data_IF_798116597152
#
_entry.id   IF_798116597152
#
_cell.length_a   1.000
_cell.length_b   1.000
_cell.length_c   1.000
_cell.angle_alpha   90.00
_cell.angle_beta   90.00
_cell.angle_gamma   90.00
#
_symmetry.space_group_name_H-M   'P 1'
#
loop_
_entity.id
_entity.type
_entity.pdbx_description
1 polymer ?
#
# COMPACT_ATOMS: atom_id res chain seq x y z
N UNK A 1 34.83 -42.46 -39.41
CA UNK A 1 34.30 -42.75 -41.06
C UNK A 1 33.26 -43.30 -40.99
N UNK A 2 32.51 -42.22 -42.06
CA UNK A 2 31.08 -42.89 -42.61
C UNK A 2 30.22 -42.10 -41.46
N UNK A 3 29.35 -41.60 -41.85
CA UNK A 3 28.93 -41.31 -42.85
C UNK A 3 27.32 -40.91 -42.86
N UNK A 4 26.49 -40.09 -43.06
CA UNK A 4 25.85 -39.22 -44.03
C UNK A 4 24.00 -39.91 -43.47
N UNK A 5 22.98 -38.91 -43.73
CA UNK A 5 22.03 -38.57 -44.58
C UNK A 5 20.97 -39.04 -44.00
N UNK A 6 19.60 -38.88 -43.68
CA UNK A 6 19.20 -37.31 -44.57
C UNK A 6 17.49 -36.76 -44.46
N UNK A 7 17.00 -35.77 -44.34
CA UNK A 7 15.42 -35.48 -44.68
C UNK A 7 14.48 -36.12 -44.01
N UNK A 8 13.58 -35.08 -43.20
CA UNK A 8 12.53 -34.73 -43.55
C UNK A 8 11.95 -33.54 -43.36
N UNK A 9 11.24 -33.05 -44.54
CA UNK A 9 10.77 -31.87 -44.20
C UNK A 9 9.09 -31.99 -43.81
N UNK A 10 8.40 -31.76 -42.99
CA UNK A 10 7.26 -31.31 -43.00
C UNK A 10 6.44 -29.41 -42.44
N UNK A 11 6.09 -29.54 -43.66
CA UNK A 11 5.28 -28.35 -44.10
C UNK A 11 4.13 -28.51 -43.66
N UNK A 12 3.46 -28.10 -42.48
CA UNK A 12 2.14 -28.05 -42.33
C UNK A 12 1.55 -26.23 -42.31
N UNK A 13 1.12 -25.93 -43.65
CA UNK A 13 0.41 -24.27 -43.94
C UNK A 13 -0.99 -25.23 -43.24
N UNK A 14 -1.43 -24.06 -42.33
CA UNK A 14 -3.21 -24.74 -41.86
C UNK A 14 -3.63 -23.18 -41.52
N UNK A 15 -4.02 -22.87 -43.01
CA UNK A 15 -4.92 -21.44 -43.10
C UNK A 15 -6.41 -22.44 -42.07
N UNK A 16 -6.26 -21.01 -40.74
CA UNK A 16 -7.40 -21.03 -40.20
C UNK A 16 -8.39 -19.08 -40.54
N UNK A 17 -8.79 -19.17 -41.33
CA UNK A 17 -9.61 -17.97 -41.12
C UNK A 17 -10.63 -18.23 -40.15
N UNK A 18 -10.59 -17.25 -39.12
CA UNK A 18 -11.35 -17.30 -37.97
C UNK A 18 -12.02 -15.98 -37.56
N UNK A 19 -13.84 -15.69 -38.00
CA UNK A 19 -14.09 -14.78 -37.29
C UNK A 19 -13.41 -13.25 -36.83
N UNK A 20 -13.86 -12.34 -37.03
CA UNK A 20 -14.31 -10.52 -36.34
C UNK A 20 -15.22 -11.07 -35.55
N UNK A 21 -14.62 -10.80 -34.31
CA UNK A 21 -15.93 -10.10 -33.31
C UNK A 21 -15.22 -8.74 -32.53
N UNK A 22 -16.42 -8.04 -33.15
CA UNK A 22 -16.40 -6.74 -32.43
C UNK A 22 -15.64 -6.70 -31.16
N UNK A 23 -14.49 -5.92 -31.60
CA UNK A 23 -14.12 -4.74 -30.20
C UNK A 23 -15.09 -3.97 -29.50
N UNK A 24 -16.33 -4.73 -28.66
CA UNK A 24 -16.73 -3.40 -27.72
C UNK A 24 -15.85 -2.71 -27.01
N UNK A 25 -15.49 -1.86 -27.55
CA UNK A 25 -14.46 -0.88 -26.20
C UNK A 25 -15.43 -0.34 -25.42
N UNK A 26 -15.84 -0.58 -24.30
CA UNK A 26 -15.59 -0.56 -23.36
C UNK A 26 -14.81 0.41 -22.72
N UNK A 27 -14.72 2.12 -22.64
CA UNK A 27 -13.47 2.64 -22.01
C UNK A 27 -14.30 2.68 -20.71
N UNK A 28 -13.72 1.70 -19.79
CA UNK A 28 -13.39 1.73 -18.38
C UNK A 28 -12.54 3.26 -18.25
N UNK A 29 -13.49 4.38 -18.18
CA UNK A 29 -12.54 5.19 -17.31
C UNK A 29 -12.94 5.22 -16.08
N UNK A 30 -11.94 4.71 -16.16
CA UNK A 30 -10.62 4.72 -14.17
C UNK A 30 -10.21 6.33 -14.33
N UNK A 31 -10.98 7.67 -13.93
CA UNK A 31 -10.37 8.42 -13.72
C UNK A 31 -10.10 8.58 -12.48
N UNK A 32 -8.80 8.21 -12.45
CA UNK A 32 -8.17 8.51 -11.50
C UNK A 32 -8.59 9.66 -10.59
N UNK A 33 -8.63 9.81 -9.44
CA UNK A 33 -9.16 10.72 -8.87
C UNK A 33 -7.96 11.63 -8.79
N UNK A 34 -8.50 13.11 -9.11
CA UNK A 34 -7.63 14.10 -9.05
C UNK A 34 -6.72 13.94 -7.66
N UNK A 35 -5.21 14.87 -7.48
CA UNK A 35 -4.45 14.32 -6.23
C UNK A 35 -5.55 15.40 -5.10
N UNK A 36 -5.97 16.89 -5.35
CA UNK A 36 -6.83 17.40 -4.20
C UNK A 36 -8.20 16.51 -3.71
N UNK A 37 -8.73 15.35 -4.64
CA UNK A 37 -9.99 14.71 -4.15
C UNK A 37 -9.56 13.49 -3.20
N UNK A 38 -8.05 13.34 -3.39
CA UNK A 38 -7.56 12.15 -2.76
C UNK A 38 -6.54 12.78 -1.08
N UNK A 39 -6.08 13.88 -1.40
CA UNK A 39 -6.15 14.20 0.17
C UNK A 39 -7.62 14.50 1.06
N UNK A 40 -8.32 14.68 0.19
CA UNK A 40 -9.70 15.65 1.43
C UNK A 40 -10.01 14.43 1.79
N UNK A 41 -10.21 12.91 0.93
CA UNK A 41 -10.40 11.58 1.02
C UNK A 41 -9.55 11.53 2.20
N UNK A 42 -8.11 11.18 2.07
CA UNK A 42 -7.34 10.71 3.20
C UNK A 42 -7.89 11.41 4.27
N UNK A 43 -7.60 12.80 4.73
CA UNK A 43 -7.90 13.27 5.73
C UNK A 43 -8.81 12.93 6.72
N UNK A 44 -10.47 12.53 5.67
CA UNK A 44 -11.44 12.13 5.98
C UNK A 44 -11.42 10.31 7.01
N UNK A 45 -10.96 9.71 6.36
CA UNK A 45 -10.24 8.52 7.05
C UNK A 45 -9.45 8.42 8.02
N UNK A 46 -8.82 9.20 7.71
CA UNK A 46 -7.37 9.59 9.26
C UNK A 46 -7.96 10.01 10.55
N UNK A 47 -8.98 10.95 10.22
CA UNK A 47 -9.87 11.33 11.07
C UNK A 47 -10.71 10.21 11.39
N UNK A 48 -11.23 9.96 10.84
CA UNK A 48 -12.20 8.75 11.40
C UNK A 48 -11.34 7.34 11.93
N UNK A 49 -10.07 7.21 11.45
CA UNK A 49 -9.18 6.23 12.40
C UNK A 49 -9.16 6.70 13.06
N UNK A 50 -8.55 7.89 13.97
CA UNK A 50 -8.34 8.59 15.16
C UNK A 50 -9.49 8.45 16.11
N UNK A 51 -10.52 8.29 15.91
CA UNK A 51 -11.93 8.99 16.38
C UNK A 51 -11.92 7.08 16.94
N UNK A 52 -12.30 6.34 15.94
CA UNK A 52 -12.33 5.04 16.16
C UNK A 52 -10.94 4.14 17.02
N UNK A 53 -9.93 4.43 17.68
CA UNK A 53 -8.89 4.26 18.06
C UNK A 53 -8.95 5.04 19.65
N UNK A 54 -9.50 6.27 19.72
CA UNK A 54 -8.90 6.97 20.70
C UNK A 54 -9.11 6.39 22.30
N UNK A 55 -9.75 5.18 22.24
CA UNK A 55 -9.51 4.43 23.20
C UNK A 55 -9.15 3.45 23.71
N UNK A 56 -7.73 2.88 22.35
CA UNK A 56 -6.88 2.16 22.52
C UNK A 56 -6.03 2.14 23.14
N UNK A 57 -5.45 3.69 23.16
CA UNK A 57 -4.36 4.36 23.68
C UNK A 57 -2.91 3.88 23.23
N UNK A 58 -1.63 3.76 23.89
CA UNK A 58 -0.49 3.35 23.03
C UNK A 58 -0.47 2.31 22.23
N UNK A 59 -1.33 1.18 22.56
CA UNK A 59 -1.42 -0.14 21.39
C UNK A 59 -1.19 0.35 19.82
N UNK A 60 -2.12 1.33 19.45
CA UNK A 60 -2.10 1.67 18.22
C UNK A 60 -1.03 2.60 17.50
N UNK A 61 -0.18 3.06 18.69
CA UNK A 61 1.05 4.01 17.90
C UNK A 61 2.06 3.42 17.11
N UNK A 62 1.87 2.30 17.44
CA UNK A 62 2.78 1.26 16.64
C UNK A 62 2.18 0.76 15.21
N UNK A 63 1.05 0.91 15.02
CA UNK A 63 0.45 0.91 13.75
C UNK A 63 0.66 2.01 13.11
N UNK A 64 0.61 3.34 13.69
CA UNK A 64 0.61 4.66 13.08
C UNK A 64 2.36 4.48 12.61
N UNK A 65 3.00 4.57 13.28
CA UNK A 65 4.44 4.55 12.98
C UNK A 65 4.72 3.48 11.68
N UNK A 66 4.38 2.15 11.80
CA UNK A 66 4.63 1.23 10.62
C UNK A 66 4.08 2.22 9.44
N UNK A 67 2.63 2.10 9.77
CA UNK A 67 1.88 2.83 8.60
C UNK A 67 3.01 4.38 7.86
N UNK A 68 3.12 5.38 8.80
CA UNK A 68 4.28 6.50 8.21
C UNK A 68 5.52 5.50 7.39
N UNK A 69 6.05 4.78 8.20
CA UNK A 69 7.23 3.97 8.08
C UNK A 69 7.27 3.63 6.82
N UNK A 70 6.44 3.05 5.69
CA UNK A 70 5.86 2.16 4.78
C UNK A 70 6.13 3.53 3.86
N UNK A 71 5.44 4.66 3.96
CA UNK A 71 4.63 5.57 2.91
C UNK A 71 5.90 6.32 3.28
N UNK A 72 7.28 6.53 3.99
CA UNK A 72 8.21 7.36 4.19
C UNK A 72 9.38 6.84 3.15
N UNK A 73 9.31 5.82 3.16
CA UNK A 73 10.14 4.72 2.04
C UNK A 73 9.80 4.54 0.50
N UNK A 74 8.44 4.95 0.80
CA UNK A 74 7.93 4.68 -0.74
C UNK A 74 7.96 6.13 -1.54
N UNK A 75 7.70 7.46 -0.66
CA UNK A 75 7.78 8.62 -0.92
C UNK A 75 9.87 8.97 -1.46
N UNK A 76 10.59 8.29 -0.23
CA UNK A 76 12.28 8.49 -0.42
C UNK A 76 12.15 7.97 -1.81
N UNK A 77 11.68 6.68 -2.07
CA UNK A 77 12.68 5.73 -3.02
C UNK A 77 11.15 5.27 -3.99
N UNK A 78 10.84 6.10 -4.80
CA UNK A 78 9.48 5.49 -5.47
C UNK A 78 9.54 4.38 -6.68
N UNK A 79 11.06 4.50 -7.08
CA UNK A 79 11.20 3.72 -8.30
C UNK A 79 11.48 2.24 -7.67
N UNK A 80 11.77 1.94 -6.15
CA UNK A 80 12.09 0.91 -5.38
C UNK A 80 10.66 0.20 -5.07
N UNK A 81 10.57 -1.01 -5.77
CA UNK A 81 9.45 -2.34 -6.15
C UNK A 81 9.53 -2.85 -4.75
N UNK A 82 10.54 -2.78 -3.66
CA UNK A 82 10.29 -3.54 -2.35
C UNK A 82 9.74 -2.83 -1.44
N UNK A 83 9.88 -1.53 -1.79
CA UNK A 83 8.79 -0.80 -0.56
C UNK A 83 7.69 -0.59 -0.65
N UNK A 84 7.16 -0.77 -2.51
CA UNK A 84 5.64 -0.87 -2.74
C UNK A 84 5.25 -1.79 -2.35
N UNK A 85 5.73 -3.07 -1.91
CA UNK A 85 5.61 -4.42 -1.20
C UNK A 85 5.53 -4.60 0.01
N UNK A 86 4.58 -4.74 1.04
CA UNK A 86 4.35 -4.98 1.96
C UNK A 86 3.92 -6.68 2.83
N UNK A 87 4.59 -7.49 2.98
CA UNK A 87 3.94 -8.65 3.43
C UNK A 87 3.09 -8.45 4.69
N UNK A 88 2.34 -8.81 4.76
CA UNK A 88 1.33 -9.20 5.87
C UNK A 88 1.78 -10.77 6.51
N UNK A 89 2.89 -10.44 7.28
CA UNK A 89 3.60 -11.49 8.14
C UNK A 89 2.77 -11.30 9.23
N UNK A 90 3.07 -12.25 10.53
CA UNK A 90 2.39 -12.15 11.80
C UNK A 90 2.55 -10.64 12.56
N UNK A 91 3.89 -10.29 12.58
CA UNK A 91 4.28 -9.32 12.84
C UNK A 91 4.02 -7.74 12.37
N UNK A 92 3.47 -7.74 11.11
CA UNK A 92 3.03 -6.30 10.63
C UNK A 92 1.46 -6.49 10.54
N UNK A 93 0.63 -7.65 10.56
CA UNK A 93 -0.29 -7.84 10.92
C UNK A 93 -1.04 -7.57 12.10
N UNK A 94 -0.25 -8.01 13.02
CA UNK A 94 -0.22 -7.59 14.68
C UNK A 94 -0.16 -6.01 14.93
N UNK A 95 1.16 -5.39 14.51
CA UNK A 95 0.95 -3.67 14.51
C UNK A 95 -0.30 -3.22 13.97
N UNK A 96 -0.39 -3.93 12.67
CA UNK A 96 -1.67 -2.85 11.70
C UNK A 96 -2.87 -3.53 12.57
N UNK A 97 -3.41 -4.66 12.77
CA UNK A 97 -4.24 -5.12 13.66
C UNK A 97 -4.68 -4.83 14.96
N UNK A 98 -4.11 -4.00 15.30
CA UNK A 98 -4.10 -3.17 17.22
C UNK A 98 -4.77 -1.36 16.30
N UNK A 99 -4.40 -1.48 14.65
CA UNK A 99 -5.16 0.19 14.54
C UNK A 99 -6.18 -0.30 13.24
N UNK A 100 -7.17 -0.55 13.79
CA UNK A 100 -8.59 -0.75 12.99
C UNK A 100 -8.65 0.20 12.05
N UNK A 101 -9.17 -0.21 11.13
CA UNK A 101 -9.31 0.87 9.90
C UNK A 101 -7.77 1.50 8.72
N UNK A 102 -6.19 0.57 9.59
CA UNK A 102 -5.01 0.28 9.02
C UNK A 102 -4.84 -0.05 7.50
N UNK A 103 -5.83 -0.84 7.02
CA UNK A 103 -6.46 -1.77 5.99
C UNK A 103 -6.65 -0.48 4.52
N UNK A 104 -7.65 0.35 5.50
CA UNK A 104 -8.77 1.40 4.36
C UNK A 104 -7.49 2.36 4.34
N UNK A 105 -6.92 2.71 5.27
CA UNK A 105 -5.42 3.77 5.40
C UNK A 105 -4.63 3.65 4.16
N UNK A 106 -4.33 2.38 4.02
CA UNK A 106 -3.25 1.47 2.89
C UNK A 106 -3.97 1.68 1.58
N UNK A 107 -5.05 1.32 1.49
CA UNK A 107 -5.94 1.44 0.60
C UNK A 107 -6.64 2.90 -0.22
N UNK A 108 -6.85 3.89 0.54
CA UNK A 108 -6.90 5.40 0.29
C UNK A 108 -5.31 5.68 -0.25
N UNK A 109 -4.16 4.95 -0.02
CA UNK A 109 -3.24 5.46 -0.95
C UNK A 109 -2.67 5.02 -2.03
N UNK A 110 -3.81 3.71 -2.23
CA UNK A 110 -3.35 2.96 -3.64
C UNK A 110 -3.04 1.35 -3.41
N UNK A 111 -2.70 1.07 -2.33
CA UNK A 111 -2.51 -0.46 -1.94
C UNK A 111 -3.41 -1.57 -2.06
N UNK A 112 -3.32 -2.52 -2.65
CA UNK A 112 -4.35 -3.43 -3.20
C UNK A 112 -3.78 -4.44 -2.37
N UNK A 113 -4.93 -5.37 -1.72
CA UNK A 113 -4.41 -6.48 -1.07
C UNK A 113 -4.36 -7.55 -2.26
N UNK A 114 -3.27 -8.17 -2.87
CA UNK A 114 -2.56 -9.22 -3.68
C UNK A 114 -2.69 -10.33 -2.64
N UNK A 115 -3.00 -11.55 -3.17
CA UNK A 115 -2.74 -12.96 -2.78
C UNK A 115 -2.09 -13.54 -3.64
N UNK A 116 -0.95 -14.36 -3.40
CA UNK A 116 -0.28 -14.93 -4.35
C UNK A 116 -0.12 -16.62 -3.63
N UNK A 117 -0.02 -17.52 -4.88
CA UNK A 117 -0.07 -19.07 -4.83
C UNK A 117 0.73 -19.57 -3.20
N UNK A 118 0.14 -20.68 -2.61
CA UNK A 118 0.38 -21.19 -1.08
C UNK A 118 -0.07 -19.95 0.19
N UNK A 119 -1.61 -19.51 0.08
CA UNK A 119 -2.07 -18.40 0.96
C UNK A 119 -1.42 -17.42 1.80
N UNK A 120 -0.10 -17.14 1.04
CA UNK A 120 1.03 -15.90 1.38
C UNK A 120 -0.18 -15.11 0.42
N UNK A 121 -0.66 -13.61 1.57
CA UNK A 121 -1.07 -12.26 1.51
C UNK A 121 -0.15 -11.44 1.41
N UNK A 122 -0.13 -10.04 0.78
CA UNK A 122 1.09 -9.39 0.77
C UNK A 122 -0.22 -7.77 0.41
N UNK A 123 0.41 -6.50 0.48
CA UNK A 123 -0.03 -5.11 -0.06
C UNK A 123 0.67 -4.96 -0.99
N UNK A 124 0.13 -4.44 -2.31
CA UNK A 124 1.03 -4.15 -3.35
C UNK A 124 0.29 -2.70 -3.99
N UNK A 125 1.36 -1.63 -4.27
CA UNK A 125 0.73 -0.53 -4.27
C UNK A 125 1.99 -0.40 -5.99
N UNK A 126 0.90 -0.25 -6.84
CA UNK A 126 1.10 -0.55 -8.00
C UNK A 126 1.55 0.69 -8.93
N UNK A 127 2.66 1.16 -10.46
CA UNK A 127 3.43 2.19 -10.91
C UNK A 127 2.37 2.48 -11.28
N UNK A 128 1.40 2.07 -11.62
CA UNK A 128 -0.29 3.07 -12.07
C UNK A 128 -0.76 3.92 -11.14
N UNK A 129 -0.82 3.28 -9.53
CA UNK A 129 -1.94 3.94 -8.60
C UNK A 129 -0.60 4.69 -7.90
N UNK A 130 0.45 4.42 -8.12
CA UNK A 130 1.68 5.63 -7.23
C UNK A 130 1.54 7.02 -7.61
N UNK A 131 0.97 7.34 -6.68
CA UNK A 131 1.37 9.17 -6.25
C UNK A 131 2.12 9.68 -5.53
N UNK A 132 3.08 10.20 -5.96
CA UNK A 132 4.57 10.38 -4.86
C UNK A 132 4.01 11.19 -3.86
N UNK A 133 3.10 12.27 -4.34
CA UNK A 133 2.81 12.94 -3.27
C UNK A 133 2.07 13.46 -2.33
N UNK A 134 0.72 12.19 -3.14
CA UNK A 134 -0.24 11.65 -1.73
C UNK A 134 0.26 10.70 -0.81
N UNK A 135 1.36 10.06 -1.33
CA UNK A 135 2.42 8.82 -0.23
C UNK A 135 3.01 9.51 0.71
N UNK A 136 3.66 11.11 0.17
CA UNK A 136 4.42 11.57 0.76
C UNK A 136 3.40 12.42 1.98
N UNK A 137 2.23 12.87 1.56
CA UNK A 137 1.29 13.45 2.40
C UNK A 137 0.66 12.61 3.77
N UNK A 138 0.42 11.48 2.93
CA UNK A 138 0.39 10.59 4.66
C UNK A 138 0.86 10.47 5.04
N UNK A 139 2.59 10.09 4.90
CA UNK A 139 3.43 10.08 5.71
C UNK A 139 3.54 10.80 6.97
N UNK A 140 3.07 11.82 6.62
CA UNK A 140 2.61 13.51 7.10
C UNK A 140 1.43 13.09 8.56
N UNK A 141 0.57 12.78 7.60
CA UNK A 141 -0.44 12.77 8.53
C UNK A 141 -0.14 11.51 9.35
N UNK A 142 0.08 10.24 9.24
CA UNK A 142 0.38 9.05 9.88
C UNK A 142 1.74 9.52 11.14
N UNK A 143 2.42 10.25 10.58
CA UNK A 143 3.14 10.35 11.87
C UNK A 143 2.84 11.70 12.81
N UNK A 144 1.77 12.28 12.40
CA UNK A 144 0.70 13.35 13.08
C UNK A 144 0.39 12.90 14.34
N UNK A 145 -0.48 11.45 13.91
CA UNK A 145 -1.24 10.51 14.60
C UNK A 145 -0.96 9.95 15.06
N UNK A 146 0.50 9.73 14.65
CA UNK A 146 1.48 9.19 16.07
C UNK A 146 2.06 9.55 17.23
N UNK A 147 2.04 10.86 16.96
CA UNK A 147 2.16 11.70 18.12
C UNK A 147 1.37 12.18 19.19
N UNK A 148 -0.13 11.88 18.63
CA UNK A 148 -1.49 12.70 19.35
C UNK A 148 -2.10 11.50 20.38
N UNK A 149 -1.49 10.16 19.74
CA UNK A 149 -1.75 8.69 21.00
C UNK A 149 -0.80 8.39 21.59
N UNK A 150 0.55 9.50 21.36
CA UNK A 150 1.69 8.96 22.31
C UNK A 150 1.18 9.38 23.92
N UNK A 151 1.18 9.01 24.74
CA UNK A 151 0.84 8.71 26.24
C UNK A 151 1.87 10.01 26.26
N UNK A 152 1.35 10.84 26.60
CA UNK A 152 2.10 12.69 27.34
C UNK A 152 2.49 12.09 28.51
N UNK A 153 3.92 11.76 28.69
CA UNK A 153 4.80 11.49 29.90
C UNK A 153 4.87 13.36 30.46
N UNK A 154 3.41 13.05 31.08
CA UNK A 154 3.67 14.42 31.87
C UNK A 154 4.49 14.31 33.22
N UNK A 155 5.69 14.13 33.04
CA UNK A 155 6.81 14.01 33.90
C UNK A 155 7.45 15.21 34.40
N UNK A 156 6.59 16.64 34.98
CA UNK A 156 6.52 17.41 35.23
C UNK A 156 6.91 17.56 36.59
N UNK A 157 8.39 17.57 36.56
CA UNK A 157 9.42 17.45 37.92
C UNK A 157 9.52 18.88 38.26
N UNK A 158 8.39 19.37 38.94
CA UNK A 158 8.83 20.42 39.82
C UNK A 158 9.73 20.61 40.82
N UNK A 159 11.10 21.12 40.57
CA UNK A 159 11.82 20.75 41.98
C UNK A 159 12.35 22.34 42.41
N UNK A 160 11.14 22.21 43.42
CA UNK A 160 10.79 23.45 44.03
C UNK A 160 12.08 23.38 45.26
N UNK A 161 13.41 24.05 44.55
CA UNK A 161 14.01 24.35 46.02
C UNK A 161 13.90 25.55 45.93
N UNK A 162 13.28 25.76 46.95
CA UNK A 162 13.28 26.96 47.90
C UNK A 162 13.76 27.16 48.72
N UNK A 163 15.33 27.88 49.03
CA UNK A 163 15.97 28.17 50.28
C UNK A 163 16.73 27.06 51.01
#
# INVERSE_FOLDING_TARGET
GGGSDAKELGEREGEREGAASDKKSMSSSSSSPSASSAYKRLDAIVTSVIQLNAYKGDTTVQGWKLLAKIADNIASEPNNARFRRVPLNEKVQRKLGFLEGSLELLTAIGFELVSADAGKRFLLLSDDQLQVDVVSYASGLFKAASLSHSPSNNNNNNNINNN
#
